data_IF_720549384412
#
_entry.id   IF_720549384412
#
_cell.length_a   1.000
_cell.length_b   1.000
_cell.length_c   1.000
_cell.angle_alpha   90.00
_cell.angle_beta   90.00
_cell.angle_gamma   90.00
#
_symmetry.space_group_name_H-M   'P 1'
#
loop_
_entity.id
_entity.type
_entity.pdbx_description
1 polymer ?
#
# COMPACT_ATOMS: atom_id res chain seq x y z
N UNK A 1 -16.67 11.67 -38.07
CA UNK A 1 -14.94 12.02 -37.25
C UNK A 1 -15.63 11.61 -36.03
N UNK A 2 -14.97 9.99 -36.05
CA UNK A 2 -15.26 9.62 -33.87
C UNK A 2 -14.04 9.85 -33.40
N UNK A 3 -14.33 10.85 -32.55
CA UNK A 3 -13.52 11.18 -31.58
C UNK A 3 -13.50 10.29 -30.41
N UNK A 4 -13.16 9.39 -30.06
CA UNK A 4 -13.31 8.66 -29.02
C UNK A 4 -12.36 8.98 -27.65
N UNK A 5 -12.38 10.47 -27.26
CA UNK A 5 -11.91 10.59 -26.26
C UNK A 5 -12.10 9.39 -24.93
N UNK A 6 -10.66 8.58 -25.21
CA UNK A 6 -10.62 7.73 -23.63
C UNK A 6 -10.51 9.11 -22.66
N UNK A 7 -11.29 8.67 -21.16
CA UNK A 7 -11.03 9.69 -20.22
C UNK A 7 -9.57 8.76 -19.68
N UNK A 8 -8.47 9.84 -20.03
CA UNK A 8 -7.36 8.93 -19.27
C UNK A 8 -7.62 9.15 -17.42
N UNK A 9 -8.07 8.01 -16.71
CA UNK A 9 -8.12 8.19 -15.40
C UNK A 9 -6.77 8.98 -14.63
N UNK A 10 -6.89 10.31 -14.89
CA UNK A 10 -6.68 11.18 -14.05
C UNK A 10 -6.78 10.89 -12.49
N UNK A 11 -5.16 10.55 -11.86
CA UNK A 11 -5.41 10.06 -10.22
C UNK A 11 -5.39 11.71 -9.70
N UNK A 12 -6.82 12.02 -9.20
CA UNK A 12 -6.89 13.03 -8.35
C UNK A 12 -6.33 12.99 -7.27
N UNK A 13 -5.03 12.60 -7.05
CA UNK A 13 -4.76 12.80 -5.70
C UNK A 13 -4.97 14.18 -5.57
N UNK A 14 -5.66 14.47 -4.13
CA UNK A 14 -5.22 15.83 -3.76
C UNK A 14 -3.91 15.67 -2.94
N UNK A 15 -3.66 17.22 -2.19
CA UNK A 15 -2.46 16.80 -1.75
C UNK A 15 -2.04 16.11 0.06
N UNK A 16 -3.50 15.97 0.42
CA UNK A 16 -3.70 15.34 1.19
C UNK A 16 -3.57 13.47 1.01
N UNK A 17 -4.06 13.06 -0.27
CA UNK A 17 -3.60 11.64 -0.78
C UNK A 17 -2.73 11.28 -1.07
N UNK A 18 -1.48 12.19 -0.90
CA UNK A 18 -0.05 11.86 -1.74
C UNK A 18 0.59 10.69 -0.68
N UNK A 19 0.22 10.34 0.87
CA UNK A 19 0.71 9.39 1.16
C UNK A 19 -0.35 8.17 1.07
N UNK A 20 -0.85 8.26 0.90
CA UNK A 20 -1.60 7.05 0.39
C UNK A 20 -1.38 6.30 -0.66
N UNK A 21 -1.04 7.32 -1.63
CA UNK A 21 -0.34 6.67 -3.41
C UNK A 21 0.74 6.23 -3.39
N UNK A 22 1.92 6.41 -2.58
CA UNK A 22 3.02 6.58 -1.74
C UNK A 22 2.75 5.28 -1.26
N UNK A 23 2.57 4.66 0.00
CA UNK A 23 1.97 3.41 0.57
C UNK A 23 1.76 2.62 -0.69
N UNK A 24 0.51 2.53 -1.18
CA UNK A 24 0.16 1.92 -2.77
C UNK A 24 1.14 1.45 -3.92
N UNK A 25 2.02 2.65 -4.21
CA UNK A 25 3.20 2.86 -5.09
C UNK A 25 4.40 1.39 -4.45
N UNK A 26 4.88 1.33 -3.50
CA UNK A 26 5.12 0.92 -2.44
C UNK A 26 5.34 -0.58 -2.20
N UNK A 27 3.83 -0.33 -1.99
CA UNK A 27 3.06 -2.03 -1.82
C UNK A 27 2.85 -2.87 -3.34
N UNK A 28 2.85 -2.38 -4.13
CA UNK A 28 3.37 -2.87 -5.63
C UNK A 28 4.34 -3.04 -6.00
N UNK A 29 5.54 -2.33 -6.01
CA UNK A 29 6.52 -2.49 -6.07
C UNK A 29 7.05 -3.89 -5.00
N UNK A 30 6.97 -4.06 -3.60
CA UNK A 30 6.99 -5.08 -3.29
C UNK A 30 6.34 -6.10 -3.46
N UNK A 31 5.22 -6.56 -4.26
CA UNK A 31 4.48 -7.80 -4.57
C UNK A 31 5.60 -7.87 -5.67
N UNK A 32 5.76 -6.76 -7.32
CA UNK A 32 6.29 -7.59 -7.94
C UNK A 32 7.87 -7.60 -7.61
N UNK A 33 8.26 -7.72 -6.56
CA UNK A 33 9.78 -7.97 -5.79
C UNK A 33 9.79 -9.36 -5.59
N UNK A 34 8.28 -10.14 -5.51
CA UNK A 34 8.22 -11.72 -4.95
C UNK A 34 7.94 -11.54 -3.36
N UNK A 35 7.72 -10.43 -2.78
CA UNK A 35 7.15 -10.82 -1.33
C UNK A 35 5.79 -11.29 -1.34
N UNK A 36 5.60 -11.92 -0.61
CA UNK A 36 4.52 -12.79 0.06
C UNK A 36 2.88 -12.10 0.42
N UNK A 37 2.23 -12.42 -0.72
CA UNK A 37 0.78 -11.95 -0.57
C UNK A 37 0.00 -11.33 0.61
N UNK A 38 0.79 -12.25 1.37
CA UNK A 38 -0.12 -11.94 2.91
C UNK A 38 0.77 -10.99 3.77
N UNK A 39 2.05 -10.79 3.39
CA UNK A 39 3.00 -10.19 3.83
C UNK A 39 2.14 -8.47 3.21
N UNK A 40 2.26 -8.42 1.80
CA UNK A 40 1.89 -7.40 1.32
C UNK A 40 0.24 -7.33 1.95
N UNK A 41 -0.50 -8.25 2.24
CA UNK A 41 -2.14 -7.66 2.66
C UNK A 41 -1.82 -7.13 3.80
N UNK A 42 -0.79 -7.70 4.72
CA UNK A 42 -0.96 -7.11 6.09
C UNK A 42 -0.53 -5.73 5.98
N UNK A 43 0.83 -5.82 5.64
CA UNK A 43 1.45 -4.12 5.28
C UNK A 43 0.22 -2.87 4.67
N UNK A 44 -0.27 -3.60 3.70
CA UNK A 44 -1.78 -2.49 3.15
C UNK A 44 -3.09 -2.31 4.46
N UNK A 45 -2.81 -3.41 4.49
CA UNK A 45 -4.12 -3.07 6.05
C UNK A 45 -3.21 -1.98 7.11
N UNK A 46 -1.99 -1.99 7.64
CA UNK A 46 -1.66 -1.48 8.53
C UNK A 46 -1.04 0.29 8.36
N UNK A 47 -0.42 0.40 6.86
CA UNK A 47 -0.53 1.81 6.54
C UNK A 47 -1.60 2.86 5.81
N UNK A 48 -2.75 1.45 5.14
CA UNK A 48 -3.67 2.50 4.79
C UNK A 48 -5.29 2.63 5.16
N UNK A 49 -5.66 1.69 5.96
CA UNK A 49 -6.54 1.41 6.45
C UNK A 49 -6.19 1.79 7.63
N UNK A 50 -5.72 1.04 8.55
CA UNK A 50 -5.67 1.27 9.84
C UNK A 50 -4.68 2.78 10.71
N UNK A 51 -3.79 3.10 9.30
CA UNK A 51 -3.37 4.60 9.47
C UNK A 51 -2.11 4.36 10.25
N UNK A 52 -1.72 3.22 11.23
CA UNK A 52 -0.88 2.90 12.26
C UNK A 52 0.60 2.90 11.78
N UNK A 53 1.32 3.81 12.30
CA UNK A 53 3.10 3.87 11.60
C UNK A 53 3.90 3.77 13.12
N UNK A 54 3.28 3.20 13.95
CA UNK A 54 4.08 3.08 15.28
C UNK A 54 5.39 1.70 14.40
N UNK A 55 6.60 1.81 15.34
CA UNK A 55 7.44 0.75 15.18
C UNK A 55 6.75 -0.56 15.20
N UNK A 56 6.31 -1.09 16.81
CA UNK A 56 5.17 -1.99 17.01
C UNK A 56 4.22 -2.47 16.14
N UNK A 57 3.88 -1.95 15.04
CA UNK A 57 2.36 -2.13 13.86
C UNK A 57 3.22 -2.80 13.18
N UNK A 58 4.24 -2.22 12.63
CA UNK A 58 5.39 -1.89 11.57
C UNK A 58 5.69 -3.71 11.78
N UNK A 59 6.31 -3.93 12.72
CA UNK A 59 7.06 -5.13 12.97
C UNK A 59 6.44 -6.44 12.79
N UNK A 60 4.86 -5.98 13.25
CA UNK A 60 3.59 -6.76 13.70
C UNK A 60 3.66 -7.40 12.17
N UNK A 61 3.46 -6.49 11.34
CA UNK A 61 2.93 -6.98 9.97
C UNK A 61 4.15 -7.32 8.93
N UNK A 62 5.55 -6.82 9.75
CA UNK A 62 6.22 -8.14 8.54
C UNK A 62 7.20 -9.25 9.26
N UNK A 63 6.91 -9.78 10.35
CA UNK A 63 7.32 -10.98 11.16
C UNK A 63 5.74 -11.08 12.39
N UNK A 64 4.82 -11.48 11.79
CA UNK A 64 4.28 -11.78 12.67
C UNK A 64 4.51 -12.94 13.64
N UNK A 65 5.34 -13.93 13.69
CA UNK A 65 5.85 -15.18 14.05
C UNK A 65 7.03 -14.99 15.34
N UNK A 66 7.47 -14.01 14.94
CA UNK A 66 8.79 -13.26 16.05
C UNK A 66 8.07 -12.39 17.33
N UNK A 67 7.33 -12.77 17.40
CA UNK A 67 7.13 -12.31 19.18
C UNK A 67 6.26 -13.20 20.28
N UNK A 68 6.03 -14.06 19.77
CA UNK A 68 6.16 -15.35 20.84
C UNK A 68 7.26 -15.43 21.46
N UNK A 69 7.45 -15.35 22.35
CA UNK A 69 9.00 -15.14 23.14
C UNK A 69 8.69 -14.96 24.41
#
# INVERSE_FOLDING_TARGET
MSESGTPTKESTATPADIPAVVFESFLQALEASGASVDLVTRLRKTLLVDKNFTDKALKEALFPETWEL
#
